data_IF_872934346358
#
_entry.id   IF_872934346358
#
_cell.length_a   1.000
_cell.length_b   1.000
_cell.length_c   1.000
_cell.angle_alpha   90.00
_cell.angle_beta   90.00
_cell.angle_gamma   90.00
#
_symmetry.space_group_name_H-M   'P 1'
#
loop_
_entity.id
_entity.type
_entity.pdbx_description
1 polymer ?
#
# COMPACT_ATOMS: atom_id res chain seq x y z
N UNK A 1 -11.57 -2.48 -22.43
CA UNK A 1 -10.65 -0.92 -22.42
C UNK A 1 -10.19 -0.95 -21.27
N UNK A 2 -8.95 -0.76 -21.12
CA UNK A 2 -8.27 -0.39 -19.84
C UNK A 2 -8.12 0.93 -18.94
N UNK A 3 -7.93 2.03 -20.23
CA UNK A 3 -7.65 3.10 -20.12
C UNK A 3 -8.99 3.94 -20.17
N UNK A 4 -10.35 3.36 -19.73
CA UNK A 4 -11.23 4.30 -19.64
C UNK A 4 -11.69 4.62 -18.30
N UNK A 5 -12.03 6.25 -17.54
CA UNK A 5 -12.00 6.36 -16.64
C UNK A 5 -13.26 5.53 -15.82
N UNK A 6 -14.49 5.28 -16.95
CA UNK A 6 -15.51 4.94 -16.16
C UNK A 6 -15.50 3.43 -16.04
N UNK A 7 -14.41 3.13 -17.16
CA UNK A 7 -14.61 1.21 -16.69
C UNK A 7 -13.60 0.92 -15.73
N UNK A 8 -12.54 1.78 -15.84
CA UNK A 8 -11.53 2.03 -14.53
C UNK A 8 -12.39 2.05 -13.13
N UNK A 9 -12.98 2.71 -12.67
CA UNK A 9 -13.60 2.99 -11.77
C UNK A 9 -14.21 1.60 -11.40
N UNK A 10 -15.65 1.65 -12.49
CA UNK A 10 -15.92 0.13 -12.45
C UNK A 10 -14.81 -1.07 -11.90
N UNK A 11 -13.73 -1.19 -12.30
CA UNK A 11 -12.88 -2.03 -11.95
C UNK A 11 -12.05 -1.98 -10.46
N UNK A 12 -12.21 -0.72 -10.18
CA UNK A 12 -11.47 -0.47 -8.72
C UNK A 12 -12.50 -0.82 -7.78
N UNK A 13 -14.04 -0.69 -8.45
CA UNK A 13 -14.97 -0.68 -7.09
C UNK A 13 -14.96 -2.30 -6.86
N UNK A 14 -14.94 -2.63 -8.69
CA UNK A 14 -15.35 -4.47 -8.45
C UNK A 14 -14.19 -4.59 -7.02
N UNK A 15 -12.76 -4.51 -7.18
CA UNK A 15 -11.87 -4.96 -6.38
C UNK A 15 -11.48 -4.59 -4.93
N UNK A 16 -12.23 -3.28 -4.67
CA UNK A 16 -12.61 -3.20 -3.38
C UNK A 16 -13.42 -4.06 -2.72
N UNK A 17 -14.73 -4.17 -3.57
CA UNK A 17 -15.74 -5.21 -2.95
C UNK A 17 -14.73 -6.72 -2.26
N UNK A 18 -14.40 -6.81 -3.78
CA UNK A 18 -13.77 -7.73 -3.28
C UNK A 18 -12.84 -8.32 -2.11
N UNK A 19 -12.03 -7.17 -1.95
CA UNK A 19 -10.82 -7.12 -1.05
C UNK A 19 -11.96 -7.19 0.51
N UNK A 20 -13.20 -6.04 0.32
CA UNK A 20 -13.86 -6.23 1.80
C UNK A 20 -14.07 -7.28 2.51
N UNK A 21 -14.86 -8.56 1.34
CA UNK A 21 -15.04 -9.68 1.85
C UNK A 21 -14.08 -11.00 2.42
N UNK A 22 -12.53 -10.50 1.88
CA UNK A 22 -11.87 -11.06 2.23
C UNK A 22 -11.01 -10.66 3.53
N UNK A 23 -11.32 -9.21 3.96
CA UNK A 23 -10.56 -8.87 4.99
C UNK A 23 -11.32 -8.91 5.97
N UNK A 24 -11.23 -9.04 7.65
CA UNK A 24 -12.10 -9.27 8.73
C UNK A 24 -12.59 -7.54 8.76
N UNK A 25 -13.39 -7.77 9.54
CA UNK A 25 -14.17 -6.92 10.32
C UNK A 25 -13.37 -5.85 11.88
N UNK A 26 -12.49 -5.51 10.94
CA UNK A 26 -11.85 -4.62 12.38
C UNK A 26 -11.61 -3.53 11.83
N UNK A 27 -11.37 -2.69 13.13
CA UNK A 27 -10.45 -1.27 12.56
C UNK A 27 -9.44 -1.33 11.56
N UNK A 28 -8.94 -0.87 11.06
CA UNK A 28 -7.78 -0.32 10.12
C UNK A 28 -7.09 1.18 10.65
N UNK A 29 -6.39 0.70 10.58
CA UNK A 29 -5.27 2.32 9.96
C UNK A 29 -4.57 2.25 8.73
N UNK A 30 -4.52 3.36 8.09
CA UNK A 30 -3.97 3.90 6.77
C UNK A 30 -2.71 4.57 7.38
N UNK A 31 -1.43 3.78 6.64
CA UNK A 31 -0.21 4.12 7.06
C UNK A 31 0.09 4.04 5.69
N UNK A 32 1.39 4.86 5.55
CA UNK A 32 2.15 5.93 4.32
C UNK A 32 3.35 5.87 4.44
N UNK A 33 4.02 5.14 3.59
CA UNK A 33 5.33 4.98 3.56
C UNK A 33 5.84 6.24 2.31
N UNK A 34 6.05 6.97 2.26
CA UNK A 34 6.71 7.90 1.78
C UNK A 34 8.74 7.73 1.29
N UNK A 35 8.46 7.80 -0.07
CA UNK A 35 9.96 7.57 -0.58
C UNK A 35 10.75 8.90 -0.62
N UNK A 36 11.86 9.61 0.19
CA UNK A 36 12.56 11.17 0.06
C UNK A 36 12.80 10.97 -2.14
N UNK A 37 12.55 12.33 -2.23
CA UNK A 37 12.83 12.99 -3.54
C UNK A 37 14.18 12.45 -4.47
N UNK A 38 15.08 12.55 -3.62
CA UNK A 38 16.08 11.94 -4.32
C UNK A 38 16.18 10.64 -4.75
N UNK A 39 15.97 9.42 -3.83
CA UNK A 39 14.93 8.28 -4.83
C UNK A 39 14.51 7.87 -5.61
N UNK A 40 13.94 9.26 -5.86
CA UNK A 40 12.99 9.11 -7.00
C UNK A 40 13.32 8.23 -8.20
N UNK A 41 14.63 9.07 -9.02
CA UNK A 41 14.85 8.34 -10.24
C UNK A 41 14.96 7.51 -10.41
N UNK A 42 15.82 7.04 -9.26
CA UNK A 42 16.22 5.38 -8.94
C UNK A 42 15.50 4.63 -9.26
N UNK A 43 13.91 4.63 -8.61
CA UNK A 43 12.99 3.91 -8.91
C UNK A 43 12.24 3.96 -10.22
N UNK A 44 12.49 5.05 -10.77
CA UNK A 44 11.88 5.68 -12.18
C UNK A 44 12.22 4.54 -13.47
N UNK A 45 13.82 4.60 -12.87
CA UNK A 45 14.41 3.71 -13.79
C UNK A 45 14.66 2.24 -13.99
N UNK A 46 14.30 1.68 -12.74
CA UNK A 46 14.61 0.78 -11.80
C UNK A 46 12.94 0.43 -11.34
N UNK A 47 11.99 0.31 -12.25
CA UNK A 47 10.85 -0.27 -11.89
C UNK A 47 10.46 -1.27 -11.51
N UNK A 48 11.43 -2.32 -11.51
CA UNK A 48 11.48 -3.88 -11.09
C UNK A 48 11.49 -3.90 -9.56
N UNK A 49 12.08 -2.73 -9.16
CA UNK A 49 12.57 -2.64 -7.95
C UNK A 49 11.17 -2.49 -6.82
N UNK A 50 10.25 -1.91 -7.58
CA UNK A 50 8.92 -1.28 -6.61
C UNK A 50 8.43 -2.40 -5.83
N UNK A 51 8.14 -3.64 -6.62
CA UNK A 51 7.62 -4.70 -5.51
C UNK A 51 8.20 -5.24 -4.10
N UNK A 52 9.60 -5.19 -4.38
CA UNK A 52 10.80 -5.05 -3.26
C UNK A 52 10.61 -3.80 -2.06
N UNK A 53 10.39 -2.79 -2.31
CA UNK A 53 9.96 -1.70 -1.91
C UNK A 53 9.09 -1.75 -1.42
N UNK A 54 7.80 -2.60 -1.89
CA UNK A 54 5.81 -2.87 -0.99
C UNK A 54 6.50 -4.13 0.58
N UNK A 55 7.53 -4.83 -0.21
CA UNK A 55 8.07 -6.07 1.02
C UNK A 55 8.58 -5.69 2.12
N UNK A 56 9.65 -4.60 1.77
CA UNK A 56 10.44 -4.09 2.43
C UNK A 56 9.30 -3.14 3.57
N UNK A 57 8.65 -2.50 2.86
CA UNK A 57 7.35 -2.09 4.17
C UNK A 57 6.55 -3.17 4.54
N UNK A 58 6.22 -3.85 4.80
CA UNK A 58 5.45 -4.72 5.03
C UNK A 58 6.23 -5.23 5.90
N UNK A 59 7.47 -6.20 5.39
CA UNK A 59 8.59 -6.43 6.76
C UNK A 59 8.64 -5.87 7.77
N UNK A 60 9.08 -4.65 7.59
CA UNK A 60 8.95 -3.06 8.69
C UNK A 60 8.29 -3.67 9.36
N UNK A 61 6.87 -3.34 8.99
CA UNK A 61 5.18 -3.40 9.86
C UNK A 61 5.18 -4.50 10.58
N UNK A 62 5.80 -5.56 10.45
CA UNK A 62 5.36 -7.21 10.70
C UNK A 62 6.73 -7.27 11.73
N UNK A 63 7.57 -6.84 11.55
CA UNK A 63 8.78 -6.67 13.00
C UNK A 63 8.50 -5.80 13.59
N UNK A 64 7.86 -4.40 13.61
CA UNK A 64 7.33 -3.51 14.72
C UNK A 64 6.40 -4.33 15.63
N UNK A 65 5.64 -4.92 14.80
CA UNK A 65 4.40 -5.86 15.45
C UNK A 65 4.91 -6.95 16.27
N UNK A 66 6.15 -7.97 15.98
CA UNK A 66 7.01 -8.31 16.75
C UNK A 66 7.17 -8.32 18.03
N UNK A 67 7.74 -6.73 17.89
CA UNK A 67 8.67 -6.15 18.95
C UNK A 67 7.43 -5.92 20.07
N UNK A 68 6.26 -5.29 19.49
CA UNK A 68 5.77 -4.93 20.67
C UNK A 68 4.45 -5.92 20.82
N UNK A 69 4.83 -7.42 20.69
CA UNK A 69 3.98 -8.52 20.91
C UNK A 69 2.71 -8.73 20.39
N UNK A 70 2.42 -7.66 19.01
CA UNK A 70 1.08 -7.80 18.63
C UNK A 70 1.16 -8.25 17.28
N UNK A 71 -0.30 -9.23 16.50
CA UNK A 71 -0.16 -9.37 15.64
C UNK A 71 -0.78 -8.32 14.28
N UNK A 72 -0.91 -8.42 13.39
CA UNK A 72 -0.64 -7.21 12.14
C UNK A 72 -1.01 -7.89 10.81
N UNK A 73 -2.30 -7.49 10.87
CA UNK A 73 -2.38 -7.64 9.26
C UNK A 73 -1.98 -6.55 8.41
N UNK A 74 -1.44 -6.69 7.11
CA UNK A 74 -0.99 -5.86 6.22
C UNK A 74 -1.57 -5.95 5.07
N UNK A 75 -2.03 -4.96 4.45
CA UNK A 75 -2.34 -4.60 3.04
C UNK A 75 -1.64 -3.46 2.09
N UNK A 76 -0.94 -3.94 1.17
CA UNK A 76 0.38 -3.00 0.84
C UNK A 76 0.10 -3.01 -0.25
N UNK A 77 -0.16 -1.53 -1.32
CA UNK A 77 -0.27 -1.24 -2.37
C UNK A 77 0.43 0.16 -2.67
N UNK A 78 1.29 -0.25 -4.29
CA UNK A 78 2.35 0.91 -4.58
C UNK A 78 1.08 1.64 -5.59
N UNK A 79 1.56 3.22 -5.45
CA UNK A 79 1.16 4.47 -6.24
C UNK A 79 2.54 4.80 -7.00
N UNK A 80 2.22 5.27 -8.01
CA UNK A 80 3.93 5.88 -8.66
C UNK A 80 3.70 6.98 -9.09
N UNK A 81 2.31 7.39 -8.84
CA UNK A 81 1.95 8.86 -9.62
C UNK A 81 1.24 9.56 -8.36
N UNK A 82 1.38 10.26 -8.16
CA UNK A 82 0.46 11.65 -7.04
C UNK A 82 -0.16 12.17 -7.84
N UNK A 83 -1.63 12.64 -6.71
CA UNK A 83 -2.91 13.18 -7.96
C UNK A 83 -2.06 14.44 -9.10
N UNK A 84 -1.20 14.90 -9.09
CA UNK A 84 -1.09 15.96 -10.20
C UNK A 84 -0.48 15.01 -11.37
N UNK A 85 -0.05 13.89 -11.36
CA UNK A 85 0.45 12.76 -11.95
C UNK A 85 1.73 13.43 -12.61
N UNK A 86 2.60 13.58 -11.22
CA UNK A 86 3.82 13.69 -10.94
C UNK A 86 4.29 12.52 -10.61
N UNK A 87 5.74 12.22 -11.17
CA UNK A 87 6.38 10.76 -10.25
C UNK A 87 6.31 10.87 -9.03
N UNK A 88 5.70 10.23 -8.10
CA UNK A 88 6.14 10.28 -6.77
C UNK A 88 5.29 9.12 -6.07
N UNK A 89 6.03 8.17 -6.22
CA UNK A 89 6.34 6.72 -5.94
C UNK A 89 5.80 6.90 -4.05
N UNK A 90 4.91 6.27 -3.44
CA UNK A 90 4.39 6.32 -2.28
C UNK A 90 4.05 4.53 -1.82
N UNK A 91 3.75 4.11 -0.56
CA UNK A 91 2.99 2.74 -0.83
C UNK A 91 2.42 3.65 0.61
N UNK A 92 0.60 3.13 0.45
CA UNK A 92 0.18 3.01 1.07
C UNK A 92 0.19 1.65 1.51
N UNK A 93 -0.24 1.32 3.15
CA UNK A 93 -0.48 0.21 3.82
C UNK A 93 -1.55 0.67 4.91
N UNK A 94 -2.62 -0.33 4.46
CA UNK A 94 -3.55 -0.94 5.41
C UNK A 94 -3.01 -1.76 6.44
N UNK A 95 -2.82 -1.14 7.82
CA UNK A 95 -2.27 -1.96 8.70
C UNK A 95 -3.49 -2.12 9.88
N UNK A 96 -4.46 -3.54 9.96
CA UNK A 96 -4.64 -3.55 11.68
C UNK A 96 -3.54 -4.19 12.47
N UNK A 97 -3.82 -3.04 13.22
CA UNK A 97 -2.60 -2.99 14.76
C UNK A 97 -3.79 -3.25 16.10
N UNK A 98 -4.01 -4.75 16.75
CA UNK A 98 -4.66 -4.89 17.58
C UNK A 98 -3.61 -3.73 18.64
N UNK A 99 -3.75 -2.64 18.68
CA UNK A 99 -3.63 -1.55 19.68
C UNK A 99 -5.07 -1.16 20.63
N UNK A 100 -5.61 -2.33 20.86
CA UNK A 100 -6.59 -2.01 21.57
C UNK A 100 -6.80 -2.92 22.76
N UNK A 101 -6.07 -2.68 24.11
CA UNK A 101 -6.42 -3.61 25.27
C UNK A 101 -6.10 -2.00 26.33
#
# INVERSE_FOLDING_TARGET
CRACPSCGKKATDQWIANQQHRLPECTWQHLVFTLPDTLWPLFFHNRHWLDALCRLAVDNLLYAGRRRGVEVGVFCAIHTYGRRLNWHPHIPCLGHLGWDR
#
